data_IF_954821178028
#
_entry.id   IF_954821178028
#
_cell.length_a   1.000
_cell.length_b   1.000
_cell.length_c   1.000
_cell.angle_alpha   90.00
_cell.angle_beta   90.00
_cell.angle_gamma   90.00
#
_symmetry.space_group_name_H-M   'P 1'
#
loop_
_entity.id
_entity.type
_entity.pdbx_description
1 polymer ?
#
# COMPACT_ATOMS: atom_id res chain seq x y z
N UNK A 1 1.76 -3.13 -18.16
CA UNK A 1 2.37 -4.62 -19.14
C UNK A 1 1.69 -5.58 -17.90
N UNK A 2 2.02 -6.78 -18.14
CA UNK A 2 1.29 -7.76 -17.66
C UNK A 2 1.63 -7.85 -16.20
N UNK A 3 2.67 -7.20 -15.59
CA UNK A 3 3.13 -7.11 -14.03
C UNK A 3 3.29 -6.20 -13.33
N UNK A 4 2.87 -4.99 -14.27
CA UNK A 4 3.70 -3.37 -13.20
C UNK A 4 2.51 -2.68 -14.30
N UNK A 5 1.64 -1.37 -13.56
CA UNK A 5 1.37 -0.14 -13.80
C UNK A 5 2.30 0.76 -13.68
N UNK A 6 2.45 1.27 -14.44
CA UNK A 6 3.18 2.48 -15.21
C UNK A 6 2.31 4.37 -14.64
N UNK A 7 3.28 4.98 -13.78
CA UNK A 7 2.62 6.62 -13.59
C UNK A 7 3.80 7.37 -14.22
N UNK A 8 3.26 8.37 -14.64
CA UNK A 8 4.72 9.21 -15.30
C UNK A 8 3.56 10.96 -14.38
N UNK A 9 4.54 11.57 -13.56
CA UNK A 9 3.87 12.45 -13.49
C UNK A 9 4.95 13.96 -13.44
N UNK A 10 4.23 14.84 -13.99
CA UNK A 10 4.98 16.09 -14.77
C UNK A 10 4.86 17.20 -13.47
N UNK A 11 5.31 17.70 -12.16
CA UNK A 11 5.83 18.39 -11.49
C UNK A 11 6.99 19.49 -11.51
N UNK A 12 6.67 20.25 -12.35
CA UNK A 12 7.06 21.72 -12.63
C UNK A 12 7.99 22.41 -11.23
N UNK A 13 9.40 22.24 -10.87
CA UNK A 13 10.12 22.82 -9.80
C UNK A 13 9.45 22.06 -8.12
N UNK A 14 9.58 20.94 -8.87
CA UNK A 14 9.29 19.73 -8.20
C UNK A 14 10.64 19.61 -6.25
N UNK A 15 10.89 20.28 -5.77
CA UNK A 15 11.49 20.30 -4.91
C UNK A 15 12.00 18.57 -4.22
N UNK A 16 12.28 17.84 -4.74
CA UNK A 16 12.40 16.57 -4.17
C UNK A 16 12.65 15.83 -2.57
N UNK A 17 13.44 16.88 -2.04
CA UNK A 17 14.31 17.00 -0.61
C UNK A 17 13.26 17.10 0.06
N UNK A 18 12.61 18.76 -0.24
CA UNK A 18 11.68 19.13 0.64
C UNK A 18 10.23 19.11 0.34
N UNK A 19 9.88 18.52 -0.69
CA UNK A 19 8.24 18.60 -0.69
C UNK A 19 7.91 17.04 -0.82
N UNK A 20 6.44 16.51 -0.53
CA UNK A 20 5.98 15.62 -0.85
C UNK A 20 4.81 15.82 -1.48
N UNK A 21 4.59 14.66 -2.25
CA UNK A 21 3.52 14.13 -3.64
C UNK A 21 2.93 13.17 -3.14
N UNK A 22 1.19 13.42 -2.82
CA UNK A 22 0.63 12.47 -2.74
C UNK A 22 -0.15 12.45 -3.82
N UNK A 23 -0.83 11.40 -4.05
CA UNK A 23 -1.18 10.56 -5.52
C UNK A 23 -2.13 9.39 -4.62
N UNK A 24 -3.82 9.72 -4.36
CA UNK A 24 -4.46 8.84 -4.16
C UNK A 24 -4.66 8.01 -5.32
N UNK A 25 -5.14 6.97 -4.98
CA UNK A 25 -5.46 5.55 -6.33
C UNK A 25 -7.07 5.32 -5.74
N UNK A 26 -7.74 5.25 -6.27
CA UNK A 26 -9.62 4.26 -5.98
C UNK A 26 -9.46 3.26 -6.86
N UNK A 27 -9.83 1.63 -6.50
CA UNK A 27 -9.32 0.51 -7.38
C UNK A 27 -10.88 0.03 -7.12
N UNK A 28 -11.30 0.49 -6.13
CA UNK A 28 -12.81 -0.25 -5.88
C UNK A 28 -13.81 0.59 -5.24
N UNK A 29 -15.09 0.57 -5.48
CA UNK A 29 -16.60 1.29 -5.26
C UNK A 29 -16.41 0.70 -3.73
N UNK A 30 -16.13 -0.29 -3.14
CA UNK A 30 -17.17 -1.37 -1.89
C UNK A 30 -16.18 -0.14 -0.39
N UNK A 31 -14.92 0.40 -1.17
CA UNK A 31 -14.09 0.78 0.26
C UNK A 31 -13.12 2.13 -0.02
N UNK A 32 -13.13 3.06 0.81
CA UNK A 32 -12.17 4.04 -0.08
C UNK A 32 -12.55 5.01 1.40
N UNK A 33 -11.35 6.05 1.37
CA UNK A 33 -11.79 7.09 1.72
C UNK A 33 -11.76 8.72 1.42
N UNK A 34 -12.71 9.28 1.39
CA UNK A 34 -11.82 11.02 0.97
C UNK A 34 -11.06 11.21 1.57
N UNK A 35 -10.95 10.82 2.70
CA UNK A 35 -10.32 11.65 3.77
C UNK A 35 -8.68 10.88 4.80
N UNK A 36 -7.43 11.34 4.64
CA UNK A 36 -6.26 10.65 4.74
C UNK A 36 -5.98 11.52 6.16
N UNK A 37 -6.20 10.76 7.69
CA UNK A 37 -5.70 10.77 8.57
C UNK A 37 -4.23 11.07 9.61
N UNK A 38 -3.70 10.01 8.58
CA UNK A 38 -2.22 10.29 8.78
C UNK A 38 -1.75 11.19 7.81
N UNK A 39 -2.15 12.13 7.28
CA UNK A 39 -1.30 13.22 6.72
C UNK A 39 -2.41 14.64 6.61
N UNK A 40 -3.27 14.27 7.12
CA UNK A 40 -4.39 15.28 6.85
C UNK A 40 -4.81 15.80 5.81
N UNK A 41 -5.17 15.15 4.80
CA UNK A 41 -5.04 15.35 2.82
C UNK A 41 -7.09 14.79 3.49
N UNK A 42 -7.57 15.68 2.54
CA UNK A 42 -8.56 15.49 1.73
C UNK A 42 -9.11 15.69 0.19
N UNK A 43 -9.50 14.51 -0.26
CA UNK A 43 -9.71 14.28 -1.76
C UNK A 43 -10.93 14.32 -2.14
N UNK A 44 -11.10 14.83 -3.45
CA UNK A 44 -12.31 15.23 -3.84
C UNK A 44 -13.57 13.66 -4.60
N UNK A 45 -12.44 12.25 -4.19
CA UNK A 45 -13.17 11.31 -4.46
C UNK A 45 -12.79 10.37 -3.16
N UNK A 46 -13.14 8.84 -2.95
CA UNK A 46 -12.77 8.22 -1.93
C UNK A 46 -11.54 7.37 -2.87
N UNK A 47 -10.20 7.06 -2.01
CA UNK A 47 -9.40 6.04 -2.52
C UNK A 47 -9.06 5.54 -1.62
N UNK A 48 -8.68 4.07 -1.83
CA UNK A 48 -8.23 3.05 -1.35
C UNK A 48 -7.04 3.21 -1.28
N UNK A 49 -5.87 3.22 -1.91
CA UNK A 49 -4.57 3.65 -1.25
C UNK A 49 -4.21 5.23 -1.83
N UNK A 50 -2.89 5.54 -1.03
CA UNK A 50 -2.43 7.08 -1.20
C UNK A 50 -0.76 6.57 -1.11
N UNK A 51 -0.64 6.35 -2.26
CA UNK A 51 1.65 6.98 -2.47
C UNK A 51 1.59 8.23 -2.35
N UNK A 52 2.71 8.14 -1.77
CA UNK A 52 3.21 9.00 -1.09
C UNK A 52 4.68 9.11 -1.06
N UNK A 53 5.25 10.02 -2.18
CA UNK A 53 6.60 10.27 -2.71
C UNK A 53 7.37 11.39 -1.77
N UNK A 54 8.13 11.14 -1.17
CA UNK A 54 8.84 11.83 0.08
C UNK A 54 10.37 11.17 0.37
N UNK A 55 10.87 12.02 -0.53
CA UNK A 55 12.23 11.79 -0.82
C UNK A 55 12.98 10.07 -1.24
N UNK A 56 13.91 9.88 -0.69
CA UNK A 56 14.03 8.55 -1.35
C UNK A 56 14.03 7.34 -0.67
N UNK A 57 13.77 7.62 0.98
CA UNK A 57 13.76 6.41 1.98
C UNK A 57 12.51 6.50 2.63
N UNK A 58 11.29 7.42 2.53
CA UNK A 58 10.21 7.81 3.10
C UNK A 58 9.20 7.62 1.77
N UNK A 59 9.20 6.98 0.49
CA UNK A 59 8.43 6.89 0.06
C UNK A 59 7.65 5.40 -0.46
N UNK A 60 6.34 5.56 -0.53
CA UNK A 60 5.79 4.20 0.27
C UNK A 60 4.35 4.84 -0.71
N UNK A 61 3.62 3.05 -0.84
CA UNK A 61 2.24 3.16 -1.26
C UNK A 61 1.28 2.81 0.29
N UNK A 62 0.32 3.59 0.44
CA UNK A 62 -0.08 3.31 1.94
C UNK A 62 -1.98 2.76 1.33
N UNK A 63 -2.53 1.70 2.47
CA UNK A 63 -3.72 1.77 1.95
C UNK A 63 -4.65 1.22 2.72
N UNK A 64 -5.76 1.54 2.42
CA UNK A 64 -6.91 1.81 3.66
C UNK A 64 -7.10 1.05 4.43
N UNK A 65 -7.20 0.86 5.67
CA UNK A 65 -7.22 -0.02 6.61
C UNK A 65 -7.96 -1.23 6.58
N UNK A 66 -9.28 -1.23 6.18
CA UNK A 66 -9.90 -2.19 5.54
C UNK A 66 -9.67 -2.83 4.40
N UNK A 67 -8.94 -1.96 3.51
CA UNK A 67 -8.55 -2.79 2.13
C UNK A 67 -7.71 -3.31 1.97
N UNK A 68 -6.96 -3.37 3.61
CA UNK A 68 -5.63 -3.81 3.87
C UNK A 68 -5.96 -5.18 4.00
N UNK A 69 -5.74 -6.46 2.32
CA UNK A 69 -6.38 -7.67 2.16
C UNK A 69 -5.22 -8.72 3.31
N UNK A 70 -3.98 -8.59 3.35
CA UNK A 70 -3.49 -9.35 4.58
C UNK A 70 -3.82 -9.56 5.72
N UNK A 71 -3.98 -8.19 6.19
CA UNK A 71 -4.58 -7.93 7.79
C UNK A 71 -5.97 -8.36 7.92
N UNK A 72 -7.14 -8.36 7.10
CA UNK A 72 -8.24 -8.80 6.73
C UNK A 72 -8.38 -10.42 6.81
N UNK A 73 -7.59 -10.88 6.06
CA UNK A 73 -7.09 -12.40 6.05
C UNK A 73 -7.05 -12.74 7.13
N UNK A 74 -5.88 -12.36 7.78
CA UNK A 74 -5.06 -13.10 9.08
C UNK A 74 -5.35 -12.31 10.54
N UNK A 75 -6.39 -11.47 10.61
CA UNK A 75 -6.42 -10.92 11.61
C UNK A 75 -6.62 -11.40 12.72
N UNK A 76 -5.34 -10.90 13.60
CA UNK A 76 -5.29 -10.97 14.84
C UNK A 76 -4.34 -12.35 15.02
N UNK A 77 -4.47 -13.76 14.08
CA UNK A 77 -3.69 -14.88 14.56
C UNK A 77 -2.63 -14.65 14.48
N UNK A 78 -1.77 -13.51 13.00
CA UNK A 78 -0.51 -13.46 12.35
C UNK A 78 -0.21 -11.94 12.86
N UNK A 79 -1.29 -10.89 12.99
CA UNK A 79 -0.08 -9.86 13.48
C UNK A 79 -0.07 -9.37 15.00
N UNK A 80 -0.73 -9.37 15.86
CA UNK A 80 -0.95 -9.76 17.31
C UNK A 80 -2.00 -10.02 18.12
N UNK A 81 -1.74 -10.32 19.52
CA UNK A 81 -2.83 -10.93 20.24
C UNK A 81 -3.61 -9.73 20.20
N UNK A 82 -3.71 -8.60 20.37
CA UNK A 82 -4.58 -7.28 20.44
C UNK A 82 -5.22 -6.95 19.31
N UNK A 83 -4.85 -7.06 18.46
CA UNK A 83 -5.97 -7.44 17.03
C UNK A 83 -6.61 -8.62 17.21
N UNK A 84 -5.85 -9.65 17.55
CA UNK A 84 -7.09 -11.34 17.47
C UNK A 84 -8.36 -10.99 18.54
N UNK A 85 -8.03 -10.18 19.64
CA UNK A 85 -8.93 -10.03 20.68
C UNK A 85 -9.77 -8.95 20.17
N UNK A 86 -9.43 -8.02 19.45
CA UNK A 86 -10.23 -6.30 19.49
C UNK A 86 -11.40 -6.96 18.74
N UNK A 87 -11.25 -7.67 17.50
CA UNK A 87 -12.89 -8.33 16.57
C UNK A 87 -13.15 -7.03 16.13
N UNK A 88 -12.60 -6.11 15.73
CA UNK A 88 -12.72 -4.87 14.97
C UNK A 88 -12.64 -5.11 13.81
N UNK A 89 -13.58 -4.84 13.18
CA UNK A 89 -13.75 -4.74 11.41
C UNK A 89 -13.66 -2.85 11.43
N UNK A 90 -13.00 -2.39 10.46
CA UNK A 90 -12.47 -1.04 9.91
C UNK A 90 -13.66 -1.02 9.25
N UNK A 91 -14.23 0.51 9.30
CA UNK A 91 -15.64 1.15 8.58
C UNK A 91 -14.83 0.95 6.93
N UNK A 92 -15.86 0.62 6.31
CA UNK A 92 -16.01 1.19 4.51
C UNK A 92 -15.22 2.04 4.22
N UNK A 93 -15.16 3.45 5.01
CA UNK A 93 -14.38 4.38 4.37
C UNK A 93 -13.54 5.04 5.63
N UNK A 94 -13.18 4.09 6.31
CA UNK A 94 -11.99 4.64 7.33
C UNK A 94 -11.06 5.65 6.91
N UNK A 95 -10.85 6.52 7.26
CA UNK A 95 -9.65 7.84 7.12
C UNK A 95 -8.13 7.21 7.35
N UNK A 96 -7.97 6.36 7.80
CA UNK A 96 -6.77 5.75 8.12
C UNK A 96 -6.53 4.50 7.26
N UNK A 97 -4.90 5.19 6.59
CA UNK A 97 -3.92 4.10 5.99
C UNK A 97 -3.11 3.67 6.49
N UNK A 98 -2.75 2.35 6.29
CA UNK A 98 -1.58 1.51 6.74
C UNK A 98 -0.86 1.21 5.81
N UNK A 99 0.23 0.55 6.02
CA UNK A 99 1.38 0.47 5.74
C UNK A 99 0.79 -1.37 4.60
N UNK A 100 1.65 -1.69 3.55
CA UNK A 100 1.27 -2.69 3.27
C UNK A 100 2.41 -3.58 3.42
N UNK A 101 1.66 -4.83 4.31
CA UNK A 101 2.82 -5.70 4.68
C UNK A 101 2.94 -6.70 4.42
N UNK A 102 4.00 -7.19 4.46
CA UNK A 102 4.46 -9.15 4.14
C UNK A 102 5.27 -9.50 5.40
N UNK A 103 4.13 -10.88 5.71
CA UNK A 103 4.15 -11.30 7.34
C UNK A 103 5.81 -12.15 6.58
N UNK A 104 6.77 -12.11 7.56
CA UNK A 104 8.10 -12.97 7.45
C UNK A 104 7.97 -13.99 8.79
N UNK A 105 7.33 -13.94 9.68
CA UNK A 105 6.74 -14.88 10.85
C UNK A 105 5.66 -14.36 11.03
N UNK A 106 4.97 -15.33 11.89
CA UNK A 106 3.52 -15.60 12.75
C UNK A 106 3.61 -14.80 13.87
N UNK A 107 2.31 -14.57 14.31
CA UNK A 107 2.28 -14.78 16.30
C UNK A 107 2.45 -15.63 16.74
N UNK A 108 3.05 -15.91 17.60
CA UNK A 108 3.55 -17.82 18.45
C UNK A 108 2.73 -17.52 19.68
N UNK A 109 2.22 -16.23 19.93
CA UNK A 109 1.80 -16.17 21.42
C UNK A 109 0.66 -17.23 21.79
N UNK A 110 -0.36 -17.87 20.91
CA UNK A 110 -0.94 -19.00 21.41
C UNK A 110 -0.07 -20.06 21.59
N UNK A 111 0.95 -20.60 20.75
CA UNK A 111 2.11 -20.96 20.85
C UNK A 111 2.89 -21.61 22.82
N UNK A 112 3.25 -20.42 22.94
CA UNK A 112 4.01 -19.92 23.86
C UNK A 112 3.63 -19.28 24.52
N UNK A 113 2.06 -19.40 24.99
CA UNK A 113 1.36 -18.54 26.31
C UNK A 113 2.25 -16.92 26.50
N UNK A 114 3.07 -16.09 25.06
CA UNK A 114 2.89 -14.86 25.08
C UNK A 114 2.22 -13.65 24.62
N UNK A 115 1.65 -13.45 25.32
CA UNK A 115 0.52 -12.52 24.88
C UNK A 115 1.05 -11.14 24.14
N UNK A 116 2.24 -10.95 24.16
CA UNK A 116 3.33 -10.21 23.30
C UNK A 116 3.95 -10.10 22.19
N UNK A 117 4.14 -11.47 21.92
CA UNK A 117 4.62 -11.74 20.69
C UNK A 117 3.58 -11.28 19.70
N UNK A 118 4.66 -10.55 18.64
CA UNK A 118 4.17 -10.01 17.36
C UNK A 118 4.35 -10.95 15.91
N UNK A 119 3.76 -10.50 15.04
CA UNK A 119 4.35 -11.25 13.50
C UNK A 119 5.34 -9.88 13.43
N UNK A 120 6.53 -10.70 13.05
CA UNK A 120 7.34 -10.62 12.18
C UNK A 120 6.83 -9.96 10.35
N UNK A 121 6.80 -8.57 10.44
CA UNK A 121 6.50 -8.03 8.73
C UNK A 121 7.88 -7.48 8.32
N UNK A 122 7.48 -7.18 6.44
CA UNK A 122 7.98 -6.86 5.62
C UNK A 122 7.08 -5.62 5.03
N UNK A 123 7.32 -4.71 5.04
CA UNK A 123 6.66 -3.38 4.59
C UNK A 123 6.96 -3.39 2.91
N UNK A 124 6.16 -4.27 2.27
CA UNK A 124 6.14 -3.85 0.52
C UNK A 124 5.77 -3.07 -0.23
N UNK A 125 5.21 -1.97 0.84
CA UNK A 125 4.68 -0.68 0.11
C UNK A 125 5.36 0.53 0.29
N UNK A 126 6.57 -0.25 0.74
CA UNK A 126 7.38 0.56 0.58
C UNK A 126 8.55 1.04 -0.96
N UNK A 127 8.55 2.02 -1.10
CA UNK A 127 8.95 2.10 -2.38
C UNK A 127 10.39 2.58 -2.49
N UNK A 128 11.15 1.44 -3.40
CA UNK A 128 13.08 1.86 -4.30
C UNK A 128 12.61 3.19 -4.84
N UNK A 129 13.58 3.84 -4.48
CA UNK A 129 14.05 5.11 -5.37
C UNK A 129 15.38 3.70 -6.09
N UNK A 130 15.67 4.32 -7.36
CA UNK A 130 16.22 4.37 -8.16
C UNK A 130 16.30 4.73 -9.57
N UNK A 131 17.10 4.35 -10.76
CA UNK A 131 17.17 4.41 -11.83
C UNK A 131 17.07 2.98 -12.91
N UNK A 132 16.47 2.45 -13.69
CA UNK A 132 16.29 1.07 -14.19
C UNK A 132 17.30 0.80 -15.40
N UNK A 133 17.82 1.73 -15.59
CA UNK A 133 19.18 2.40 -16.76
C UNK A 133 20.19 1.76 -16.06
N UNK A 134 20.92 0.89 -16.42
CA UNK A 134 22.02 0.26 -16.02
C UNK A 134 23.08 1.15 -16.12
N UNK A 135 23.18 2.36 -16.84
CA UNK A 135 24.41 3.43 -17.03
C UNK A 135 23.98 4.65 -16.63
N UNK A 136 22.80 4.76 -15.55
CA UNK A 136 23.06 5.97 -14.47
C UNK A 136 23.61 5.24 -13.77
N UNK A 137 24.07 6.86 -12.85
CA UNK A 137 24.78 6.53 -11.24
C UNK A 137 23.82 6.30 -10.37
N UNK A 138 22.39 6.45 -10.41
CA UNK A 138 21.71 5.89 -9.40
C UNK A 138 20.77 4.67 -10.09
N UNK A 139 21.63 3.50 -10.56
CA UNK A 139 21.38 2.78 -10.94
C UNK A 139 20.72 1.60 -9.62
N UNK A 140 19.09 0.89 -10.00
CA UNK A 140 18.90 0.40 -9.20
C UNK A 140 17.95 -0.81 -9.85
N UNK A 141 18.28 -2.35 -9.72
CA UNK A 141 16.95 -3.00 -10.86
C UNK A 141 15.56 -3.29 -10.14
N UNK A 142 16.05 -3.19 -8.89
CA UNK A 142 14.23 -2.80 -8.31
C UNK A 142 13.80 -1.51 -8.13
N UNK A 143 14.22 -0.47 -8.30
CA UNK A 143 14.01 0.72 -8.60
C UNK A 143 12.27 0.39 -8.99
N UNK A 144 11.62 0.88 -7.83
CA UNK A 144 9.88 1.37 -8.39
C UNK A 144 9.45 2.71 -8.65
N UNK A 145 10.63 3.92 -7.97
CA UNK A 145 10.30 5.08 -9.07
C UNK A 145 11.84 5.93 -9.12
N UNK A 146 11.54 7.00 -9.67
CA UNK A 146 12.59 8.00 -10.33
C UNK A 146 12.00 9.52 -10.33
N UNK A 147 13.15 10.24 -9.92
CA UNK A 147 12.88 11.76 -10.15
C UNK A 147 13.97 12.02 -11.01
N UNK A 148 13.12 13.10 -12.44
CA UNK A 148 14.27 12.85 -13.29
C UNK A 148 13.72 14.40 -13.80
N UNK A 149 14.59 15.71 -12.93
CA UNK A 149 13.88 17.37 -13.50
C UNK A 149 13.02 17.37 -12.99
N UNK A 150 11.55 17.31 -13.82
CA UNK A 150 10.59 17.74 -13.44
C UNK A 150 9.48 16.36 -13.92
N UNK A 151 9.88 15.53 -13.75
CA UNK A 151 9.35 14.48 -14.29
C UNK A 151 9.41 13.21 -13.15
N UNK A 152 8.55 12.44 -12.18
CA UNK A 152 8.57 11.39 -11.65
C UNK A 152 7.93 10.02 -12.39
N UNK A 153 8.60 9.35 -12.53
CA UNK A 153 8.10 8.03 -13.21
C UNK A 153 8.42 6.86 -11.81
N UNK A 154 7.03 6.25 -12.35
CA UNK A 154 6.62 5.11 -11.18
C UNK A 154 6.07 3.83 -11.71
N UNK A 155 6.78 2.85 -11.23
CA UNK A 155 6.31 1.40 -11.59
C UNK A 155 6.24 0.48 -10.41
N UNK A 156 4.66 0.15 -10.24
CA UNK A 156 4.04 -0.82 -9.35
C UNK A 156 3.61 -1.84 -9.89
N UNK A 157 4.16 -3.32 -9.15
CA UNK A 157 3.30 -4.37 -9.60
C UNK A 157 1.45 -4.17 -9.20
N UNK A 158 1.40 -4.79 -10.24
CA UNK A 158 -0.68 -4.56 -9.89
C UNK A 158 -0.73 -5.19 -8.70
N UNK A 159 0.02 -6.97 -8.03
CA UNK A 159 -0.79 -6.83 -6.74
C UNK A 159 -0.62 -6.05 -5.86
N UNK A 160 0.25 -5.06 -5.69
CA UNK A 160 0.22 -3.71 -4.73
C UNK A 160 -0.93 -3.04 -4.52
N UNK A 161 -2.01 -3.40 -6.04
CA UNK A 161 -2.89 -2.56 -5.78
C UNK A 161 -4.47 -3.47 -5.68
N UNK A 162 -4.08 -4.46 -5.34
CA UNK A 162 -5.12 -5.44 -5.13
C UNK A 162 -5.58 -6.18 -6.23
N UNK A 163 -4.69 -5.68 -7.37
CA UNK A 163 -5.31 -6.68 -8.20
C UNK A 163 -4.75 -8.13 -8.86
N UNK A 164 -5.94 -9.03 -8.33
CA UNK A 164 -5.65 -10.26 -8.68
C UNK A 164 -5.60 -10.98 -9.91
N UNK A 165 -6.53 -10.19 -11.25
CA UNK A 165 -6.04 -10.47 -12.42
C UNK A 165 -6.09 -9.16 -13.57
N UNK A 166 -5.23 -8.31 -13.04
CA UNK A 166 -5.51 -6.89 -14.30
C UNK A 166 -5.93 -7.21 -15.68
N UNK A 167 -5.66 -8.28 -16.88
CA UNK A 167 -5.93 -8.35 -17.87
C UNK A 167 -7.47 -8.36 -18.07
N UNK A 168 -8.17 -8.95 -16.78
CA UNK A 168 -9.66 -8.70 -17.04
C UNK A 168 -10.29 -7.92 -15.95
N UNK A 169 -9.00 -7.01 -15.50
CA UNK A 169 -9.67 -6.12 -14.37
C UNK A 169 -10.42 -6.37 -12.99
N UNK A 170 -9.90 -7.90 -12.90
CA UNK A 170 -10.22 -8.79 -11.65
C UNK A 170 -9.21 -7.90 -10.19
N UNK A 171 -9.97 -7.25 -9.24
CA UNK A 171 -9.27 -6.59 -7.95
C UNK A 171 -9.98 -8.01 -6.73
N UNK A 172 -9.52 -7.92 -5.64
CA UNK A 172 -9.81 -8.51 -4.58
C UNK A 172 -10.99 -8.14 -4.15
N UNK A 173 -11.96 -8.56 -3.46
CA UNK A 173 -13.01 -8.16 -3.12
C UNK A 173 -12.53 -7.99 -1.38
N UNK A 174 -13.76 -6.92 -0.72
CA UNK A 174 -13.90 -6.83 0.62
C UNK A 174 -13.77 -8.22 1.75
N UNK A 175 -12.40 -8.50 1.85
CA UNK A 175 -12.33 -9.73 3.09
C UNK A 175 -13.46 -9.78 4.51
N UNK A 176 -13.95 -8.72 4.49
CA UNK A 176 -14.39 -8.56 5.72
C UNK A 176 -16.09 -8.83 5.45
N UNK A 177 -16.26 -8.72 4.10
CA UNK A 177 -18.03 -9.12 3.95
C UNK A 177 -17.84 -10.52 3.39
N UNK A 178 -17.14 -11.68 4.15
CA UNK A 178 -17.09 -12.65 3.75
C UNK A 178 -16.29 -13.08 2.70
N UNK A 179 -16.41 -12.60 1.43
CA UNK A 179 -16.52 -12.44 0.04
C UNK A 179 -14.51 -12.97 0.13
N UNK A 180 -14.08 -14.13 0.01
CA UNK A 180 -12.26 -13.93 -0.15
C UNK A 180 -12.49 -14.44 -1.98
N UNK A 181 -13.22 -13.53 -2.84
CA UNK A 181 -13.68 -13.67 -3.83
C UNK A 181 -12.60 -12.48 -4.54
N UNK A 182 -12.94 -11.98 -5.68
CA UNK A 182 -12.33 -11.37 -6.73
C UNK A 182 -13.96 -10.26 -7.05
N UNK A 183 -13.51 -9.23 -7.69
CA UNK A 183 -14.52 -8.35 -7.98
C UNK A 183 -13.91 -7.26 -9.60
N UNK A 184 -15.03 -7.22 -10.48
CA UNK A 184 -14.97 -6.56 -11.87
C UNK A 184 -15.06 -5.38 -12.03
#
# INVERSE_FOLDING_TARGET
>A
DEKFIYFMVNKKNFDFENETLYIPIDTTQKTGSNYCENYNLKFDRDADFVMVINGKDNSRLLVEERYESLRSTYAGNVYDFDTYSSGNVPDKNSPKFVNIDMILQTATALLQNDLTAKAEVFETGKLCYGNANPENEDFNSLADFCVNGDYIEIKLPWQLLNFADPSRMQIHDDYYDGNYGVEY
#
